data_IF_864865566704
#
_entry.id   IF_864865566704
#
_cell.length_a   1.000
_cell.length_b   1.000
_cell.length_c   1.000
_cell.angle_alpha   90.00
_cell.angle_beta   90.00
_cell.angle_gamma   90.00
#
_symmetry.space_group_name_H-M   'P 1'
#
loop_
_entity.id
_entity.type
_entity.pdbx_description
1 polymer ?
#
# COMPACT_ATOMS: atom_id res chain seq x y z
N UNK A 1 30.71 -13.05 11.24
CA UNK A 1 31.26 -13.75 12.60
C UNK A 1 30.66 -15.25 12.71
N UNK A 2 31.13 -16.33 12.83
CA UNK A 2 30.68 -17.62 12.93
C UNK A 2 31.29 -18.19 14.20
N UNK A 3 30.71 -18.99 14.77
CA UNK A 3 30.74 -19.62 16.43
C UNK A 3 32.30 -20.68 15.41
N UNK A 4 33.18 -20.45 16.26
CA UNK A 4 34.48 -21.62 16.44
C UNK A 4 34.41 -22.56 17.18
N UNK A 5 35.20 -23.94 17.04
CA UNK A 5 34.68 -24.96 17.51
C UNK A 5 35.28 -25.07 18.70
N UNK A 6 35.54 -23.90 19.33
CA UNK A 6 35.69 -23.88 20.63
C UNK A 6 34.97 -22.78 21.27
N UNK A 7 34.04 -22.01 20.79
CA UNK A 7 32.66 -21.38 21.00
C UNK A 7 32.98 -19.92 20.87
N UNK A 8 34.41 -19.61 20.08
CA UNK A 8 34.64 -18.20 20.36
C UNK A 8 34.35 -17.75 19.27
N UNK A 9 34.05 -16.63 18.62
CA UNK A 9 34.07 -15.78 17.56
C UNK A 9 35.05 -15.74 16.81
N UNK A 10 35.05 -16.29 15.45
CA UNK A 10 35.90 -16.43 15.02
C UNK A 10 35.79 -15.44 13.20
N UNK A 11 36.52 -14.97 12.61
CA UNK A 11 36.52 -13.67 11.41
C UNK A 11 36.01 -14.95 10.44
N UNK A 12 35.13 -14.88 9.54
CA UNK A 12 34.37 -15.73 8.72
C UNK A 12 35.51 -15.84 7.75
N UNK A 13 35.96 -16.87 7.16
CA UNK A 13 36.69 -17.30 5.66
C UNK A 13 36.50 -16.67 4.53
N UNK A 14 36.84 -15.75 3.80
CA UNK A 14 37.13 -14.82 2.55
C UNK A 14 35.60 -15.25 1.97
N UNK A 15 35.15 -14.26 1.25
CA UNK A 15 33.89 -14.56 -0.01
C UNK A 15 34.40 -14.16 -1.23
N UNK A 16 33.95 -15.15 -2.15
CA UNK A 16 34.36 -14.64 -3.46
C UNK A 16 33.01 -13.63 -4.09
N UNK A 17 33.35 -12.72 -4.86
CA UNK A 17 32.11 -12.13 -5.40
C UNK A 17 31.44 -12.77 -6.54
N UNK A 18 30.22 -12.57 -6.38
CA UNK A 18 29.35 -13.80 -7.86
C UNK A 18 28.46 -12.50 -8.42
N UNK A 19 28.42 -11.63 -8.32
CA UNK A 19 27.85 -10.71 -9.34
C UNK A 19 27.97 -9.28 -9.29
N UNK A 20 28.59 -8.28 -10.41
CA UNK A 20 28.46 -7.02 -9.93
C UNK A 20 27.36 -6.38 -10.96
N UNK A 21 27.03 -5.09 -10.27
CA UNK A 21 26.00 -4.46 -10.65
C UNK A 21 26.27 -2.80 -10.94
N UNK A 22 25.80 -2.34 -11.68
CA UNK A 22 26.21 -0.93 -11.83
C UNK A 22 25.42 -0.08 -10.85
N UNK A 23 25.84 0.19 -10.07
CA UNK A 23 25.44 1.57 -9.03
C UNK A 23 25.24 0.64 -7.49
N UNK A 24 24.76 0.80 -6.53
CA UNK A 24 25.03 0.80 -5.78
C UNK A 24 23.88 -0.59 -5.17
N UNK A 25 23.83 -0.90 -4.51
CA UNK A 25 22.61 -2.67 -4.26
C UNK A 25 21.77 -1.67 -2.90
N UNK A 26 20.81 -1.44 -3.61
CA UNK A 26 19.66 -0.83 -2.79
C UNK A 26 19.16 -1.64 -1.86
N UNK A 27 18.53 -2.70 -2.34
CA UNK A 27 18.28 -3.84 -1.98
C UNK A 27 18.12 -5.50 -2.73
N UNK A 28 18.16 -6.54 -1.47
CA UNK A 28 17.51 -7.92 -2.17
C UNK A 28 16.95 -8.83 -1.82
N UNK A 29 15.82 -9.17 -2.48
CA UNK A 29 14.45 -9.83 -2.13
C UNK A 29 14.31 -11.23 -2.66
N UNK A 30 13.32 -12.17 -2.31
CA UNK A 30 13.10 -13.00 -3.03
C UNK A 30 11.59 -13.05 -3.66
N UNK A 31 11.14 -12.93 -4.40
CA UNK A 31 10.11 -13.28 -5.08
C UNK A 31 9.47 -14.92 -5.14
N UNK A 32 8.60 -15.30 -4.43
CA UNK A 32 8.13 -16.51 -4.48
C UNK A 32 7.11 -17.13 -5.54
N UNK A 33 6.87 -17.08 -6.59
CA UNK A 33 5.60 -17.35 -7.38
C UNK A 33 5.75 -19.01 -8.02
N UNK A 34 4.74 -19.48 -8.11
CA UNK A 34 4.49 -20.99 -8.97
C UNK A 34 5.59 -22.06 -8.37
N UNK A 35 5.12 -22.14 -7.32
CA UNK A 35 6.47 -23.07 -6.21
C UNK A 35 7.81 -22.14 -6.96
N UNK A 36 8.80 -21.49 -7.88
CA UNK A 36 9.76 -20.78 -7.51
C UNK A 36 10.24 -19.82 -6.65
N UNK A 37 11.33 -19.61 -6.44
CA UNK A 37 12.12 -18.52 -5.86
C UNK A 37 12.54 -18.02 -6.83
N UNK A 38 12.85 -16.49 -6.81
CA UNK A 38 13.25 -15.67 -8.07
C UNK A 38 13.85 -14.26 -7.21
N UNK A 39 15.22 -14.42 -7.14
CA UNK A 39 16.02 -13.47 -6.83
C UNK A 39 16.03 -11.84 -7.56
N UNK A 40 15.39 -11.18 -6.46
CA UNK A 40 15.16 -9.58 -7.41
C UNK A 40 16.21 -8.92 -6.47
N UNK A 41 16.80 -8.12 -7.07
CA UNK A 41 18.06 -7.05 -7.03
C UNK A 41 17.20 -5.70 -7.20
N UNK A 42 17.77 -4.34 -6.09
CA UNK A 42 17.83 -3.47 -6.73
C UNK A 42 18.83 -2.15 -6.18
N UNK A 43 19.33 -2.61 -8.11
CA UNK A 43 20.78 -1.71 -7.94
C UNK A 43 20.54 -0.02 -7.99
N UNK A 44 21.53 0.08 -8.46
CA UNK A 44 21.19 2.00 -8.56
C UNK A 44 19.77 2.29 -9.06
N UNK A 45 19.43 3.07 -10.00
CA UNK A 45 18.07 3.08 -10.32
C UNK A 45 17.38 1.72 -11.34
N UNK A 46 18.14 0.72 -11.32
CA UNK A 46 17.22 -0.54 -11.86
C UNK A 46 16.92 -1.43 -10.91
N UNK A 47 15.93 -2.57 -11.98
CA UNK A 47 15.35 -3.52 -10.95
C UNK A 47 15.59 -4.93 -11.60
N UNK A 48 16.35 -5.73 -11.08
CA UNK A 48 16.90 -6.68 -11.83
C UNK A 48 15.87 -8.17 -11.19
N UNK A 49 16.11 -9.49 -12.57
CA UNK A 49 15.65 -10.57 -11.67
C UNK A 49 16.52 -11.58 -12.38
N UNK A 50 16.79 -12.40 -11.42
CA UNK A 50 17.44 -13.66 -11.80
C UNK A 50 18.72 -13.54 -13.10
N UNK A 51 19.12 -14.66 -12.80
CA UNK A 51 20.13 -14.81 -14.37
C UNK A 51 19.66 -14.76 -15.17
N UNK A 52 19.76 -13.96 -16.69
CA UNK A 52 21.26 -13.09 -16.58
C UNK A 52 21.07 -12.00 -15.41
N UNK A 53 20.41 -11.39 -15.16
CA UNK A 53 20.40 -10.33 -14.69
C UNK A 53 19.71 -8.85 -15.29
N UNK A 54 19.34 -9.21 -16.56
CA UNK A 54 19.33 -7.90 -17.30
C UNK A 54 18.06 -7.13 -16.40
N UNK A 55 18.36 -5.65 -16.46
CA UNK A 55 17.03 -4.94 -16.09
C UNK A 55 15.95 -5.10 -16.89
N UNK A 56 14.91 -5.24 -15.42
CA UNK A 56 13.11 -5.80 -16.26
C UNK A 56 12.91 -4.69 -15.79
N UNK A 57 13.24 -3.16 -15.44
CA UNK A 57 12.34 -2.03 -14.93
C UNK A 57 14.02 -0.93 -14.59
N UNK A 58 13.81 0.16 -14.87
CA UNK A 58 14.38 1.52 -14.68
C UNK A 58 13.58 2.39 -14.16
N UNK A 59 14.11 3.72 -13.26
CA UNK A 59 13.80 4.76 -13.29
C UNK A 59 13.48 4.59 -11.21
N UNK A 60 14.12 3.73 -11.13
CA UNK A 60 13.95 3.58 -9.18
C UNK A 60 14.24 4.45 -8.42
N UNK A 61 14.55 4.87 -7.44
CA UNK A 61 14.89 5.94 -6.52
C UNK A 61 16.39 5.27 -6.11
N UNK A 62 17.89 5.95 -6.45
CA UNK A 62 19.02 5.14 -6.00
C UNK A 62 19.38 5.58 -4.57
N UNK A 63 18.27 4.62 -3.82
CA UNK A 63 17.91 5.03 -2.30
C UNK A 63 17.82 3.64 -1.39
N UNK A 64 18.20 3.24 -0.62
CA UNK A 64 18.20 1.74 -0.05
C UNK A 64 16.61 1.84 -0.06
N UNK A 65 15.83 0.42 -0.30
CA UNK A 65 14.47 0.12 -1.06
C UNK A 65 13.84 -1.27 0.19
N UNK A 66 12.32 -1.39 -0.14
CA UNK A 66 11.92 -2.95 1.46
C UNK A 66 11.25 -3.19 -0.24
N UNK A 67 10.62 -4.03 0.68
CA UNK A 67 9.93 -4.89 -0.86
C UNK A 67 8.88 -5.86 0.63
N UNK A 68 7.56 -5.52 0.19
CA UNK A 68 6.83 -6.87 1.20
C UNK A 68 6.14 -7.78 0.35
N UNK A 69 6.82 -9.16 0.98
CA UNK A 69 5.51 -10.39 0.03
C UNK A 69 4.42 -10.29 0.35
N UNK A 70 3.47 -10.42 -1.14
CA UNK A 70 2.30 -11.25 -0.42
C UNK A 70 1.76 -11.93 -1.99
N UNK A 71 1.17 -13.16 -1.58
CA UNK A 71 0.67 -14.45 -2.26
C UNK A 71 1.90 -14.35 -3.12
N UNK A 72 2.09 -14.10 -4.86
CA UNK A 72 3.24 -14.45 -5.64
C UNK A 72 3.49 -13.07 -6.21
N UNK A 73 3.71 -11.91 -5.62
CA UNK A 73 4.03 -10.83 -5.46
C UNK A 73 4.78 -9.84 -4.56
N UNK A 74 5.74 -9.33 -5.13
CA UNK A 74 6.71 -8.38 -4.23
C UNK A 74 6.07 -6.80 -4.35
N UNK A 75 5.60 -6.09 -2.96
CA UNK A 75 5.60 -4.52 -3.27
C UNK A 75 6.69 -4.27 -2.95
N UNK A 76 7.11 -3.43 -3.68
CA UNK A 76 8.59 -2.56 -3.42
C UNK A 76 8.26 -1.20 -3.46
N UNK A 77 9.33 -0.65 -2.43
CA UNK A 77 9.21 0.88 -1.85
C UNK A 77 10.33 1.45 -1.99
N UNK A 78 10.58 1.87 -2.54
CA UNK A 78 11.72 3.42 -2.80
C UNK A 78 11.87 4.94 -2.19
N UNK A 79 10.59 5.16 -1.52
CA UNK A 79 10.62 6.47 -1.08
C UNK A 79 10.08 7.17 -2.34
N UNK A 80 9.58 6.84 -3.48
CA UNK A 80 9.60 7.59 -4.28
C UNK A 80 7.94 6.92 -5.19
N UNK A 81 8.15 6.08 -5.08
CA UNK A 81 6.52 4.84 -5.48
C UNK A 81 6.79 3.97 -4.80
N UNK A 82 5.27 3.20 -5.18
CA UNK A 82 5.12 1.88 -5.04
C UNK A 82 4.59 1.36 -5.92
N UNK A 83 5.91 -0.04 -6.13
CA UNK A 83 5.62 -0.76 -7.85
C UNK A 83 5.05 -2.54 -6.98
N UNK A 84 4.40 -3.15 -8.12
CA UNK A 84 4.31 -4.76 -7.65
C UNK A 84 5.06 -5.41 -8.64
N UNK A 85 5.84 -6.22 -8.19
CA UNK A 85 6.83 -7.01 -9.00
C UNK A 85 6.54 -8.42 -8.96
N UNK A 86 5.81 -9.03 -9.89
CA UNK A 86 5.38 -10.02 -9.97
C UNK A 86 6.23 -11.06 -11.25
N UNK A 87 5.79 -12.51 -11.09
CA UNK A 87 6.50 -13.48 -12.47
C UNK A 87 5.86 -14.34 -13.06
N UNK A 88 6.00 -14.13 -14.58
CA UNK A 88 4.85 -14.86 -15.22
C UNK A 88 5.41 -15.95 -15.89
N UNK A 89 5.56 -17.56 -15.78
CA UNK A 89 6.22 -18.32 -16.63
C UNK A 89 6.17 -18.14 -18.36
N UNK A 90 5.29 -17.43 -18.72
CA UNK A 90 5.04 -17.38 -20.25
C UNK A 90 5.93 -15.83 -20.59
N UNK A 91 6.30 -14.71 -19.74
CA UNK A 91 6.62 -13.85 -20.35
C UNK A 91 7.41 -12.77 -19.17
N UNK A 92 8.42 -13.82 -18.20
CA UNK A 92 8.87 -13.59 -16.90
C UNK A 92 8.28 -12.51 -16.11
N UNK A 93 9.56 -11.92 -15.58
CA UNK A 93 9.10 -10.26 -14.65
C UNK A 93 8.34 -9.90 -15.47
N UNK A 94 7.72 -9.14 -14.56
CA UNK A 94 6.92 -8.01 -14.79
C UNK A 94 7.17 -6.80 -13.30
N UNK A 95 7.40 -5.43 -13.94
CA UNK A 95 7.16 -4.44 -12.47
C UNK A 95 6.12 -3.64 -13.13
N UNK A 96 5.11 -3.20 -11.94
CA UNK A 96 3.92 -2.16 -12.65
C UNK A 96 4.16 -1.32 -11.32
N UNK A 97 4.28 -0.14 -11.64
CA UNK A 97 3.71 1.10 -10.21
C UNK A 97 2.25 0.95 -10.05
N UNK A 98 2.21 1.00 -8.88
CA UNK A 98 1.07 0.39 -8.17
C UNK A 98 -0.15 1.34 -9.10
N UNK A 99 0.39 2.86 -9.16
CA UNK A 99 -1.35 3.63 -9.66
C UNK A 99 -1.42 3.02 -10.67
N UNK A 100 -0.76 2.47 -11.86
CA UNK A 100 -0.90 2.06 -13.15
C UNK A 100 -2.41 1.01 -12.69
N UNK A 101 -2.48 0.32 -12.11
CA UNK A 101 -3.59 -1.24 -11.96
C UNK A 101 -4.36 -0.74 -10.30
N UNK A 102 -4.43 -0.24 -10.06
CA UNK A 102 -5.12 1.17 -8.69
C UNK A 102 -6.57 1.09 -9.12
N UNK A 103 -7.52 0.39 -7.91
CA UNK A 103 -8.67 0.36 -7.95
C UNK A 103 -9.43 1.80 -8.32
N UNK A 104 -10.60 1.72 -9.20
CA UNK A 104 -11.18 3.18 -9.52
C UNK A 104 -12.63 2.76 -8.35
N UNK A 105 -12.60 3.80 -7.67
CA UNK A 105 -13.55 4.14 -6.37
C UNK A 105 -14.93 4.40 -7.02
N UNK A 106 -15.85 4.22 -6.02
CA UNK A 106 -17.42 4.91 -6.89
C UNK A 106 -17.37 5.64 -5.17
N UNK A 107 -17.19 6.95 -5.59
CA UNK A 107 -17.35 8.01 -4.32
C UNK A 107 -18.56 8.40 -4.18
N UNK A 108 -19.79 8.23 -5.09
CA UNK A 108 -20.63 8.74 -4.86
C UNK A 108 -21.90 8.32 -5.78
N UNK A 109 -22.50 7.78 -5.05
CA UNK A 109 -24.83 7.20 -5.36
C UNK A 109 -25.10 7.66 -5.18
N UNK A 110 -26.57 7.80 -6.35
CA UNK A 110 -27.66 8.22 -6.30
C UNK A 110 -27.24 10.01 -6.84
N UNK A 111 -26.57 10.34 -7.45
CA UNK A 111 -26.75 11.64 -7.87
C UNK A 111 -28.00 11.84 -8.81
N UNK A 112 -28.59 13.42 -8.66
CA UNK A 112 -29.48 13.90 -9.81
C UNK A 112 -28.43 14.61 -10.50
N UNK A 113 -28.70 14.60 -11.91
CA UNK A 113 -27.57 15.69 -13.19
C UNK A 113 -27.16 16.99 -12.64
N UNK A 114 -27.82 17.41 -11.71
CA UNK A 114 -27.57 19.22 -10.98
C UNK A 114 -26.81 18.62 -9.86
N UNK A 115 -26.22 17.51 -9.43
CA UNK A 115 -25.26 16.80 -8.29
C UNK A 115 -25.75 16.24 -7.34
N UNK A 116 -25.14 16.64 -5.90
CA UNK A 116 -25.54 15.94 -4.97
C UNK A 116 -25.50 14.53 -4.53
N UNK A 117 -26.18 13.51 -4.13
CA UNK A 117 -26.34 12.56 -3.96
C UNK A 117 -25.35 11.64 -2.82
N UNK A 118 -25.38 10.66 -2.44
CA UNK A 118 -24.85 10.00 -1.00
C UNK A 118 -23.42 9.41 -1.32
N UNK A 119 -22.41 9.87 -0.69
CA UNK A 119 -20.82 9.48 -0.46
C UNK A 119 -21.15 7.91 0.04
N UNK A 120 -20.24 7.38 -0.99
CA UNK A 120 -20.06 5.73 -0.94
C UNK A 120 -19.29 4.84 -1.20
N UNK A 121 -17.74 5.12 -1.67
CA UNK A 121 -16.59 4.56 -1.29
C UNK A 121 -15.26 5.99 -0.79
N UNK A 122 -14.34 5.91 0.03
CA UNK A 122 -13.50 6.68 0.14
C UNK A 122 -12.74 7.04 -1.04
N UNK A 123 -12.57 8.53 -2.24
CA UNK A 123 -10.71 8.21 -2.46
C UNK A 123 -9.61 7.50 -2.57
N UNK A 124 -9.33 6.51 -3.99
CA UNK A 124 -8.19 6.22 -3.70
C UNK A 124 -7.03 6.86 -2.86
N UNK A 125 -6.22 6.90 -2.34
CA UNK A 125 -5.00 7.59 -2.70
C UNK A 125 -4.03 7.40 -3.49
N UNK A 126 -3.81 6.09 -4.11
CA UNK A 126 -2.99 5.63 -5.25
C UNK A 126 -3.62 5.99 -6.56
N UNK A 127 -4.58 6.71 -6.74
CA UNK A 127 -5.23 6.46 -7.97
C UNK A 127 -5.67 8.36 -8.62
N UNK A 128 -6.31 8.86 -9.11
CA UNK A 128 -6.50 9.98 -9.50
C UNK A 128 -8.03 9.53 -10.44
N UNK A 129 -7.93 8.08 -10.76
CA UNK A 129 -9.43 8.18 -11.08
C UNK A 129 -10.55 7.77 -9.77
N UNK A 130 -11.82 8.03 -10.17
CA UNK A 130 -13.12 7.79 -9.07
C UNK A 130 -14.43 7.90 -10.25
N UNK A 131 -15.21 7.04 -9.82
CA UNK A 131 -16.89 6.59 -10.40
C UNK A 131 -17.66 7.65 -9.85
N UNK A 132 -18.49 8.29 -10.43
CA UNK A 132 -20.13 8.67 -9.66
C UNK A 132 -21.35 8.32 -10.20
N UNK A 133 -22.36 7.73 -9.61
CA UNK A 133 -23.52 6.95 -10.33
C UNK A 133 -24.26 7.87 -10.28
N UNK A 134 -25.66 8.65 -11.33
CA UNK A 134 -26.51 9.61 -11.38
C UNK A 134 -27.76 8.63 -11.85
N UNK A 135 -28.97 9.07 -11.38
CA UNK A 135 -30.02 8.73 -11.47
C UNK A 135 -30.53 9.88 -12.62
N UNK A 136 -30.09 8.92 -14.23
CA UNK A 136 -30.49 9.91 -15.28
C UNK A 136 -32.12 10.03 -15.60
N UNK A 137 -32.42 11.18 -16.27
CA UNK A 137 -33.66 11.67 -16.17
C UNK A 137 -33.69 11.40 -18.22
N UNK A 138 -35.11 11.85 -18.18
CA UNK A 138 -35.68 12.45 -19.39
C UNK A 138 -35.44 12.84 -20.91
N UNK A 139 -35.29 14.19 -19.63
CA UNK A 139 -35.06 15.43 -19.77
C UNK A 139 -33.46 16.18 -19.59
N UNK A 140 -32.84 15.87 -19.03
CA UNK A 140 -31.65 16.25 -18.62
C UNK A 140 -30.54 15.38 -18.95
N UNK A 141 -29.87 16.34 -20.29
CA UNK A 141 -27.95 16.53 -21.07
C UNK A 141 -26.97 16.36 -20.25
N UNK A 142 -27.13 17.34 -19.07
CA UNK A 142 -25.71 17.61 -18.25
C UNK A 142 -25.96 17.35 -17.26
N UNK A 143 -24.92 16.66 -16.94
CA UNK A 143 -24.57 15.92 -15.58
C UNK A 143 -23.20 16.92 -15.13
N UNK A 144 -23.26 17.40 -13.65
CA UNK A 144 -22.50 17.83 -12.60
C UNK A 144 -21.69 16.55 -11.90
N UNK A 145 -20.48 16.37 -12.37
CA UNK A 145 -19.32 16.03 -11.34
C UNK A 145 -19.46 16.64 -10.16
N UNK A 146 -18.65 15.89 -8.93
CA UNK A 146 -18.12 16.38 -7.87
C UNK A 146 -16.90 17.52 -7.59
N UNK A 147 -16.24 17.21 -8.99
CA UNK A 147 -14.59 18.19 -8.84
C UNK A 147 -15.11 18.93 -10.32
N UNK A 148 -14.80 20.16 -9.89
CA UNK A 148 -13.86 20.68 -11.21
C UNK A 148 -12.71 21.10 -11.20
N UNK A 149 -12.01 21.60 -12.82
CA UNK A 149 -10.54 21.27 -13.05
C UNK A 149 -10.20 19.91 -12.62
N UNK A 150 -10.86 19.40 -13.96
CA UNK A 150 -10.52 17.25 -13.37
C UNK A 150 -8.94 17.33 -14.58
N UNK A 151 -8.36 16.28 -13.95
CA UNK A 151 -7.11 15.78 -14.85
C UNK A 151 -7.39 15.64 -16.47
N UNK A 152 -6.55 15.86 -16.95
CA UNK A 152 -6.51 15.48 -18.69
C UNK A 152 -6.83 14.32 -18.98
N UNK A 153 -6.97 13.31 -18.52
CA UNK A 153 -7.82 12.10 -18.59
C UNK A 153 -8.58 11.67 -19.35
N UNK A 154 -9.03 10.84 -20.04
CA UNK A 154 -10.26 10.51 -20.96
C UNK A 154 -11.59 10.10 -19.74
N UNK A 155 -12.60 11.22 -20.04
CA UNK A 155 -13.88 11.07 -19.05
C UNK A 155 -14.20 9.97 -19.80
N UNK A 156 -15.13 8.63 -18.87
CA UNK A 156 -15.45 7.58 -19.83
C UNK A 156 -17.10 7.46 -19.19
N UNK A 157 -17.88 7.32 -19.92
CA UNK A 157 -19.50 7.34 -19.54
C UNK A 157 -20.26 5.82 -19.93
N UNK A 158 -20.90 5.18 -18.92
CA UNK A 158 -22.04 4.45 -19.46
C UNK A 158 -23.30 4.51 -18.72
N UNK A 159 -23.76 3.51 -19.72
CA UNK A 159 -25.39 3.72 -19.12
C UNK A 159 -25.70 2.63 -18.90
N UNK A 160 -26.61 1.97 -18.22
CA UNK A 160 -27.54 0.61 -17.91
C UNK A 160 -28.25 0.18 -19.23
N UNK A 161 -28.12 -0.46 -19.47
CA UNK A 161 -28.84 -1.40 -20.79
C UNK A 161 -29.93 -1.57 -19.96
N UNK A 162 -31.12 -1.18 -20.80
CA UNK A 162 -32.67 -1.61 -21.26
C UNK A 162 -32.91 -2.95 -20.39
N UNK A 163 -32.27 -3.98 -20.71
CA UNK A 163 -31.45 -5.25 -20.53
C UNK A 163 -31.81 -5.57 -19.22
N UNK A 164 -31.22 -5.01 -18.40
CA UNK A 164 -30.48 -4.93 -16.87
C UNK A 164 -31.73 -5.44 -16.26
N UNK A 165 -31.89 -6.39 -15.11
CA UNK A 165 -32.45 -6.45 -14.03
C UNK A 165 -31.78 -6.43 -12.78
N UNK A 166 -32.03 -6.25 -11.37
CA UNK A 166 -31.76 -5.75 -10.55
C UNK A 166 -30.91 -7.16 -10.46
N UNK A 167 -30.60 -8.38 -10.45
CA UNK A 167 -30.08 -9.74 -10.14
C UNK A 167 -28.43 -9.39 -11.71
N UNK A 168 -28.49 -8.90 -12.31
CA UNK A 168 -27.73 -8.68 -13.98
C UNK A 168 -27.72 -7.12 -14.21
N UNK A 169 -26.83 -6.25 -13.74
CA UNK A 169 -26.75 -4.97 -14.13
C UNK A 169 -25.85 -5.30 -15.86
N UNK A 170 -26.46 -4.83 -16.99
CA UNK A 170 -25.36 -4.51 -18.01
C UNK A 170 -25.47 -3.23 -18.35
N UNK A 171 -23.37 -2.62 -18.27
CA UNK A 171 -23.56 -1.30 -18.55
C UNK A 171 -22.85 -1.40 -19.91
N UNK A 172 -23.37 -0.08 -20.56
CA UNK A 172 -23.33 -0.52 -22.04
C UNK A 172 -21.84 1.56 -22.46
N UNK A 173 -20.96 1.18 -22.64
CA UNK A 173 -20.22 1.92 -23.09
C UNK A 173 -19.91 3.45 -24.03
N UNK A 174 -20.46 4.27 -23.68
CA UNK A 174 -20.43 5.45 -24.83
C UNK A 174 -19.32 6.07 -25.43
N UNK A 175 -19.15 6.63 -26.84
CA UNK A 175 -18.57 7.30 -27.13
C UNK A 175 -18.56 8.51 -26.79
N UNK A 176 -17.26 8.80 -26.42
CA UNK A 176 -16.74 10.37 -26.26
C UNK A 176 -17.07 11.39 -27.83
N UNK A 177 -17.44 12.41 -27.93
CA UNK A 177 -17.76 13.21 -29.50
C UNK A 177 -18.67 12.77 -29.90
N UNK A 178 -19.47 11.75 -29.61
CA UNK A 178 -20.48 11.01 -30.42
C UNK A 178 -22.04 10.91 -29.55
N UNK A 179 -21.25 10.67 -28.85
CA UNK A 179 -22.85 10.24 -27.51
C UNK A 179 -22.77 11.34 -26.32
N UNK A 180 -21.79 11.69 -26.04
CA UNK A 180 -21.18 12.94 -25.27
C UNK A 180 -20.08 13.40 -25.20
N UNK A 181 -19.80 14.68 -24.49
CA UNK A 181 -18.86 15.83 -24.17
C UNK A 181 -18.51 16.07 -22.85
N UNK A 182 -17.22 15.64 -22.46
CA UNK A 182 -16.94 16.22 -21.24
C UNK A 182 -16.17 18.07 -20.98
N UNK A 183 -17.11 18.36 -19.96
CA UNK A 183 -15.94 19.54 -19.96
C UNK A 183 -14.79 19.34 -18.71
N UNK A 184 -13.91 19.64 -18.75
CA UNK A 184 -13.18 19.03 -17.65
C UNK A 184 -12.41 20.03 -16.56
N UNK A 185 -13.00 21.37 -17.20
CA UNK A 185 -12.88 22.96 -16.33
C UNK A 185 -13.91 23.00 -15.26
N UNK A 186 -15.12 22.44 -16.02
CA UNK A 186 -15.85 23.15 -14.83
C UNK A 186 -16.92 21.92 -14.58
N UNK A 187 -15.67 20.68 -14.66
CA UNK A 187 -16.99 19.03 -14.15
C UNK A 187 -17.61 18.52 -14.65
N UNK A 188 -18.38 18.73 -15.92
CA UNK A 188 -19.70 18.57 -16.23
C UNK A 188 -19.52 17.59 -17.75
N UNK A 189 -20.88 17.08 -17.77
CA UNK A 189 -20.56 15.89 -18.83
C UNK A 189 -21.71 16.14 -19.57
N UNK A 190 -22.21 16.45 -20.80
CA UNK A 190 -23.21 16.70 -21.81
C UNK A 190 -23.46 15.74 -22.90
N UNK A 191 -24.45 15.08 -22.51
CA UNK A 191 -24.98 14.08 -23.41
C UNK A 191 -25.58 14.94 -25.19
N UNK A 192 -25.65 13.98 -25.67
CA UNK A 192 -26.13 14.36 -27.18
C UNK A 192 -27.97 14.22 -27.12
N UNK A 193 -27.93 13.16 -26.15
CA UNK A 193 -29.12 12.77 -26.20
C UNK A 193 -29.74 12.39 -24.54
N UNK A 194 -30.18 12.86 -24.27
CA UNK A 194 -30.66 12.29 -22.88
C UNK A 194 -30.72 10.97 -22.13
N UNK A 195 -30.15 10.87 -21.28
CA UNK A 195 -29.99 9.41 -21.03
C UNK A 195 -31.25 8.26 -20.73
N UNK A 196 -32.33 8.90 -20.20
CA UNK A 196 -33.21 8.31 -19.94
C UNK A 196 -33.15 7.86 -18.21
N UNK A 197 -35.02 7.38 -18.13
CA UNK A 197 -34.73 6.78 -16.59
C UNK A 197 -33.78 5.85 -16.43
N UNK A 198 -33.61 5.68 -15.29
CA UNK A 198 -33.31 4.00 -14.84
C UNK A 198 -34.48 2.75 -15.36
N UNK A 199 -33.57 1.91 -15.96
CA UNK A 199 -34.71 0.86 -16.30
C UNK A 199 -35.17 0.06 -14.88
N UNK A 200 -34.22 -0.14 -13.85
CA UNK A 200 -34.36 -0.71 -12.36
C UNK A 200 -34.85 0.53 -11.68
N UNK A 201 -36.10 0.83 -10.98
CA UNK A 201 -36.38 1.67 -9.86
C UNK A 201 -35.74 1.47 -8.90
N UNK A 202 -35.39 2.82 -8.85
CA UNK A 202 -34.00 3.34 -7.37
C UNK A 202 -32.45 3.44 -7.66
N UNK A 203 -32.52 2.88 -9.12
CA UNK A 203 -31.15 2.50 -8.98
C UNK A 203 -30.57 3.29 -10.27
N UNK A 204 -29.36 3.90 -9.94
CA UNK A 204 -28.20 5.06 -10.46
C UNK A 204 -28.17 4.29 -12.13
N UNK A 205 -28.43 4.85 -13.65
CA UNK A 205 -28.47 4.43 -14.97
C UNK A 205 -27.18 5.50 -15.58
N UNK A 206 -26.59 6.10 -14.80
CA UNK A 206 -25.30 6.53 -15.71
C UNK A 206 -24.37 6.27 -14.44
N UNK A 207 -23.33 5.96 -15.22
CA UNK A 207 -21.90 5.52 -14.59
C UNK A 207 -20.97 6.64 -15.39
N UNK A 208 -20.03 8.00 -14.74
CA UNK A 208 -19.33 8.74 -15.11
C UNK A 208 -18.09 8.58 -14.18
N UNK A 209 -16.99 7.83 -15.24
CA UNK A 209 -15.95 8.02 -14.51
C UNK A 209 -14.59 8.77 -15.19
N UNK A 210 -14.04 9.91 -14.48
CA UNK A 210 -13.11 11.19 -14.39
C UNK A 210 -11.80 10.48 -13.48
N UNK A 211 -10.81 11.78 -13.88
CA UNK A 211 -9.90 11.83 -12.95
C UNK A 211 -9.66 13.41 -12.28
N UNK A 212 -9.67 13.37 -11.15
CA UNK A 212 -8.68 14.18 -10.74
C UNK A 212 -7.83 14.07 -9.71
N UNK A 213 -6.97 15.39 -9.89
CA UNK A 213 -5.59 15.29 -8.96
C UNK A 213 -6.09 16.09 -7.72
N UNK A 214 -5.83 15.70 -6.50
CA UNK A 214 -5.62 16.17 -5.42
C UNK A 214 -4.18 15.65 -4.92
N UNK A 215 -4.06 17.38 -4.19
CA UNK A 215 -2.63 18.11 -3.90
C UNK A 215 -1.91 17.11 -2.45
N UNK A 216 -1.24 15.87 -3.06
CA UNK A 216 -0.44 15.15 -1.99
C UNK A 216 -0.79 14.53 -1.76
N UNK A 217 -2.33 14.01 -1.97
CA UNK A 217 -3.09 12.39 -1.61
C UNK A 217 -1.98 11.48 -2.25
N UNK A 218 -1.65 11.62 -3.44
CA UNK A 218 -0.92 10.71 -4.34
C UNK A 218 0.72 10.49 -3.23
N UNK A 219 1.41 11.77 -2.74
CA UNK A 219 2.47 11.36 -2.09
C UNK A 219 2.33 10.61 -0.87
N UNK A 220 1.14 10.83 -0.25
CA UNK A 220 0.99 10.04 1.28
C UNK A 220 1.74 8.35 1.17
N UNK A 221 0.90 7.44 -0.06
CA UNK A 221 1.55 6.40 -0.15
C UNK A 221 3.30 6.06 -0.86
N UNK A 222 3.42 7.09 -2.33
CA UNK A 222 4.11 6.98 -2.83
C UNK A 222 5.33 7.10 -2.28
N UNK A 223 5.61 8.09 -0.92
CA UNK A 223 6.56 8.42 -0.13
C UNK A 223 6.93 7.35 0.95
N UNK A 224 6.07 6.05 1.21
CA UNK A 224 6.33 5.33 1.97
C UNK A 224 7.53 4.64 1.87
N UNK A 225 8.24 4.42 2.90
CA UNK A 225 9.75 3.52 2.60
C UNK A 225 9.41 2.15 3.90
N UNK A 226 8.53 1.87 4.55
CA UNK A 226 8.26 0.99 5.49
C UNK A 226 6.57 0.17 5.07
N UNK A 227 6.55 -1.12 5.45
CA UNK A 227 5.54 -1.75 5.08
C UNK A 227 6.03 -3.01 5.45
N UNK A 228 4.47 -3.96 5.94
CA UNK A 228 3.96 -4.63 6.47
C UNK A 228 2.37 -5.75 5.83
N UNK A 229 2.49 -6.69 5.85
CA UNK A 229 0.79 -7.48 5.51
C UNK A 229 0.19 -8.05 7.07
N UNK A 230 -0.79 -6.97 7.61
CA UNK A 230 -1.31 -7.39 8.59
C UNK A 230 -3.12 -7.33 8.79
N UNK A 231 -3.85 -7.38 9.11
CA UNK A 231 -4.73 -7.03 9.22
C UNK A 231 -5.92 -7.79 10.71
N UNK A 232 -7.11 -7.96 10.68
CA UNK A 232 -8.44 -8.68 11.80
C UNK A 232 -7.92 -9.42 12.18
N UNK A 233 -7.85 -9.90 13.26
CA UNK A 233 -7.02 -11.15 14.14
C UNK A 233 -5.94 -11.49 13.82
N UNK A 234 -4.85 -10.75 13.18
CA UNK A 234 -3.46 -10.78 13.02
C UNK A 234 -4.02 -11.50 11.87
N UNK A 235 -4.72 -11.77 11.08
CA UNK A 235 -4.77 -12.35 9.71
C UNK A 235 -3.55 -11.31 8.16
N UNK A 236 -2.75 -12.09 7.79
CA UNK A 236 -2.52 -10.82 6.95
C UNK A 236 -2.77 -10.85 5.29
N UNK A 237 -4.07 -9.59 5.49
CA UNK A 237 -4.65 -9.52 4.26
C UNK A 237 -4.84 -8.23 3.75
N UNK A 238 -4.20 -7.15 4.67
CA UNK A 238 -4.08 -5.64 4.42
C UNK A 238 -2.56 -5.11 4.46
N UNK A 239 -1.88 -4.38 3.27
CA UNK A 239 -1.03 -3.93 3.06
C UNK A 239 -1.13 -2.74 4.25
N UNK A 240 -0.46 -2.85 5.30
CA UNK A 240 0.56 -1.26 5.82
C UNK A 240 1.56 -0.85 5.63
N UNK A 241 1.71 0.59 4.97
CA UNK A 241 2.32 1.13 4.42
C UNK A 241 2.91 2.78 5.44
N UNK A 242 3.72 2.66 5.72
CA UNK A 242 4.43 3.97 6.58
C UNK A 242 5.90 4.77 6.37
N UNK A 243 6.75 5.56 7.27
CA UNK A 243 7.72 5.85 6.93
C UNK A 243 7.47 7.05 6.03
N UNK A 244 6.72 7.78 5.61
CA UNK A 244 6.78 8.91 4.67
C UNK A 244 7.18 10.19 5.67
N UNK A 245 7.72 11.35 5.08
CA UNK A 245 8.44 12.34 5.85
C UNK A 245 7.73 13.14 6.35
N UNK A 246 6.76 13.50 5.53
CA UNK A 246 5.39 14.48 5.72
C UNK A 246 4.36 14.16 7.00
N UNK A 247 4.85 12.53 7.47
CA UNK A 247 2.99 12.03 8.41
C UNK A 247 4.07 11.16 8.86
N UNK A 248 5.18 11.60 10.02
CA UNK A 248 6.37 10.50 10.40
C UNK A 248 5.37 9.60 11.45
N UNK A 249 4.35 10.09 12.17
CA UNK A 249 3.87 9.22 13.05
C UNK A 249 3.03 8.34 12.34
N UNK A 250 2.27 8.51 11.23
CA UNK A 250 1.41 7.70 10.36
C UNK A 250 1.41 6.71 9.68
N UNK A 251 0.63 5.65 9.97
CA UNK A 251 0.76 4.40 8.54
C UNK A 251 -1.15 4.66 7.90
N UNK A 252 -1.20 4.06 6.75
CA UNK A 252 -2.18 3.77 5.89
C UNK A 252 -1.87 2.29 5.46
N UNK A 253 -3.03 2.02 6.01
CA UNK A 253 -3.71 0.56 4.87
C UNK A 253 -4.86 -0.05 4.22
N UNK A 254 -3.75 -0.74 3.39
CA UNK A 254 -5.42 -1.12 2.01
C UNK A 254 -6.45 -1.40 2.33
N UNK A 255 -7.27 -2.06 1.67
CA UNK A 255 -8.56 -2.83 1.82
C UNK A 255 -8.23 -4.00 1.57
N UNK A 256 -9.26 -4.63 2.63
CA UNK A 256 -8.49 -6.35 2.56
C UNK A 256 -8.45 -7.27 1.39
N UNK A 257 -7.45 -8.05 1.12
CA UNK A 257 -7.30 -8.64 -0.14
C UNK A 257 -6.91 -7.82 -1.24
N UNK A 258 -7.41 -6.24 -1.39
CA UNK A 258 -6.90 -5.62 -2.38
C UNK A 258 -5.81 -4.40 -2.07
N UNK A 259 -4.82 -4.58 -2.25
CA UNK A 259 -3.87 -3.73 -2.19
C UNK A 259 -3.32 -2.50 -2.80
N UNK A 260 -4.59 -2.69 -3.89
CA UNK A 260 -4.78 -1.33 -5.20
C UNK A 260 -6.08 -0.47 -4.81
N UNK A 261 -6.58 -0.48 -3.50
CA UNK A 261 -7.38 0.09 -2.81
C UNK A 261 -6.69 0.76 -1.16
N UNK A 262 -6.03 2.51 -1.48
CA UNK A 262 -6.20 2.60 0.14
C UNK A 262 -7.11 3.95 0.16
N UNK A 263 -8.16 3.99 0.30
CA UNK A 263 -9.03 5.17 1.34
C UNK A 263 -8.71 6.02 1.86
N UNK A 264 -9.33 6.93 1.49
CA UNK A 264 -8.34 8.25 2.25
C UNK A 264 -9.08 8.53 3.77
N UNK A 265 -9.82 7.79 4.57
CA UNK A 265 -9.81 7.57 6.03
C UNK A 265 -9.19 6.20 6.39
N UNK A 266 -8.58 5.66 5.56
CA UNK A 266 -7.54 4.14 5.89
C UNK A 266 -5.79 4.42 6.22
N UNK A 267 -5.71 5.26 7.43
CA UNK A 267 -5.09 5.39 8.32
C UNK A 267 -4.99 5.28 9.59
N UNK A 268 -3.68 5.41 10.40
CA UNK A 268 -3.88 5.17 12.18
C UNK A 268 -3.04 6.86 11.79
N UNK A 269 -2.97 7.45 12.92
CA UNK A 269 -1.71 8.55 13.98
C UNK A 269 -1.65 7.51 15.29
N UNK A 270 -0.04 7.11 14.95
CA UNK A 270 -0.21 6.10 16.05
C UNK A 270 1.09 6.69 17.33
N UNK A 271 1.70 7.35 16.55
CA UNK A 271 3.25 7.93 17.38
C UNK A 271 3.35 9.30 16.80
N UNK A 272 2.66 10.31 16.91
CA UNK A 272 2.77 11.76 16.87
C UNK A 272 4.19 12.56 17.37
N UNK A 273 4.90 12.56 16.31
CA UNK A 273 6.57 13.13 16.69
C UNK A 273 7.33 12.17 16.59
N UNK A 274 7.17 11.12 16.22
CA UNK A 274 8.20 10.11 16.07
C UNK A 274 7.81 10.01 14.93
N UNK A 275 9.22 9.44 13.59
CA UNK A 275 8.85 8.75 12.71
C UNK A 275 8.69 6.85 13.01
N UNK A 276 7.80 6.54 12.31
CA UNK A 276 7.86 5.15 11.89
C UNK A 276 8.78 4.25 11.30
N UNK A 277 9.61 3.56 11.69
CA UNK A 277 10.63 3.06 10.52
C UNK A 277 10.39 1.64 10.18
N UNK A 278 9.78 0.64 10.87
CA UNK A 278 9.65 -0.79 10.56
C UNK A 278 8.30 -1.40 11.40
N UNK A 279 8.23 -2.47 10.70
CA UNK A 279 7.10 -3.36 11.72
C UNK A 279 7.87 -4.80 12.22
N UNK A 280 6.95 -5.30 12.95
CA UNK A 280 7.35 -6.73 13.46
C UNK A 280 5.93 -7.12 14.09
N UNK A 281 5.82 -8.36 13.89
CA UNK A 281 4.34 -9.29 14.46
C UNK A 281 4.83 -10.33 15.72
N UNK A 282 3.96 -10.05 16.23
CA UNK A 282 3.61 -10.92 17.81
C UNK A 282 2.85 -10.90 18.42
N UNK A 283 2.44 -12.19 18.38
CA UNK A 283 1.49 -12.86 18.82
C UNK A 283 0.19 -12.20 18.30
N UNK A 284 -0.13 -12.06 16.63
CA UNK A 284 -1.44 -11.65 16.12
C UNK A 284 -1.37 -10.67 16.66
N UNK A 285 -0.38 -9.45 17.29
CA UNK A 285 -0.52 -7.74 17.25
C UNK A 285 0.73 -7.64 15.95
N UNK A 286 0.45 -6.37 15.90
CA UNK A 286 1.25 -5.38 14.65
C UNK A 286 2.03 -4.64 16.09
N UNK A 287 3.28 -4.31 15.70
CA UNK A 287 4.52 -3.75 16.70
C UNK A 287 4.83 -3.04 15.42
N UNK A 288 4.26 -1.73 15.58
CA UNK A 288 5.06 -0.26 15.08
C UNK A 288 6.08 -0.14 15.56
N UNK A 289 7.16 0.43 14.99
CA UNK A 289 9.00 0.98 15.36
C UNK A 289 9.28 2.10 15.13
N UNK A 290 9.50 2.95 16.20
CA UNK A 290 9.57 4.25 15.87
C UNK A 290 11.32 4.37 16.04
N UNK A 291 11.97 5.37 15.49
CA UNK A 291 12.91 5.90 15.04
C UNK A 291 13.11 7.13 16.36
N UNK A 292 14.24 7.17 16.96
CA UNK A 292 14.65 8.48 17.70
C UNK A 292 15.37 7.77 19.06
N UNK A 293 15.64 8.54 19.82
CA UNK A 293 16.41 8.53 20.75
C UNK A 293 15.92 7.43 22.16
N UNK A 294 16.60 7.25 22.99
CA UNK A 294 16.34 6.23 23.75
C UNK A 294 15.22 5.82 24.32
N UNK A 295 14.14 6.95 24.21
CA UNK A 295 12.77 6.61 24.81
C UNK A 295 11.55 6.35 23.58
N UNK A 296 12.08 6.17 22.24
CA UNK A 296 11.40 5.88 21.17
C UNK A 296 11.02 4.53 21.35
N UNK A 297 8.94 4.41 20.77
CA UNK A 297 8.00 3.86 21.38
C UNK A 297 7.91 2.86 20.49
N UNK A 298 7.96 1.70 20.41
CA UNK A 298 7.54 0.48 20.12
C UNK A 298 5.88 0.52 20.58
N UNK A 299 5.17 0.49 19.40
CA UNK A 299 3.78 0.70 19.42
C UNK A 299 2.68 -0.13 19.23
N UNK A 300 1.83 -1.42 19.86
CA UNK A 300 1.41 -2.75 19.90
C UNK A 300 0.01 -2.74 19.66
N UNK A 301 -0.40 -3.39 18.37
CA UNK A 301 -1.80 -2.78 17.70
C UNK A 301 -2.85 -4.25 17.96
N UNK A 302 -3.77 -4.34 17.99
CA UNK A 302 -4.66 -5.52 17.33
C UNK A 302 -5.36 -5.00 16.25
N UNK A 303 -5.26 -5.83 15.45
CA UNK A 303 -6.46 -5.42 14.32
C UNK A 303 -8.10 -6.28 15.05
N UNK A 304 -9.29 -5.67 14.95
CA UNK A 304 -10.66 -5.56 15.03
C UNK A 304 -11.73 -5.30 14.08
N UNK A 305 -12.67 -5.94 14.17
CA UNK A 305 -13.97 -4.97 13.60
C UNK A 305 -14.51 -4.94 14.37
N UNK A 306 -15.20 -3.61 14.23
CA UNK A 306 -15.90 -2.65 15.26
C UNK A 306 -16.75 -1.76 14.09
N UNK A 307 -18.43 -2.39 14.38
CA UNK A 307 -20.06 -1.57 13.74
C UNK A 307 -19.71 -2.19 12.22
N UNK A 308 -18.56 -3.06 11.87
CA UNK A 308 -18.64 -3.85 10.15
C UNK A 308 -17.25 -3.29 9.63
N UNK A 309 -16.44 -2.42 10.32
CA UNK A 309 -15.49 -1.67 9.31
C UNK A 309 -14.24 -2.30 10.56
N UNK A 310 -12.73 -2.43 9.78
CA UNK A 310 -11.69 -2.78 10.51
C UNK A 310 -10.79 -1.55 11.00
N UNK A 311 -11.03 -1.98 12.30
CA UNK A 311 -9.90 -1.01 13.16
C UNK A 311 -8.77 -1.61 14.14
N UNK A 312 -7.45 -0.30 14.05
CA UNK A 312 -6.25 -1.29 14.80
C UNK A 312 -5.73 -0.21 15.89
N UNK A 313 -6.42 -0.58 17.10
CA UNK A 313 -6.65 0.27 18.34
C UNK A 313 -4.91 0.04 19.00
N UNK A 314 -4.35 0.77 19.29
CA UNK A 314 -3.55 0.67 20.30
C UNK A 314 -3.30 -0.01 21.64
N UNK A 315 -3.19 -1.29 21.78
CA UNK A 315 -3.19 -2.00 22.50
C UNK A 315 -2.11 -1.87 23.91
N UNK A 316 -1.11 -1.35 23.76
CA UNK A 316 0.24 -0.88 24.15
C UNK A 316 1.48 0.10 23.92
N UNK A 317 2.33 0.50 24.68
CA UNK A 317 3.64 1.03 23.86
C UNK A 317 4.53 1.14 24.54
N UNK A 318 5.47 0.42 24.38
CA UNK A 318 6.76 0.03 24.62
C UNK A 318 8.04 0.88 24.58
N UNK A 319 8.48 1.64 25.87
CA UNK A 319 9.81 2.44 25.59
C UNK A 319 11.01 2.02 26.01
N UNK A 320 11.91 2.62 25.53
CA UNK A 320 13.50 2.43 26.16
C UNK A 320 13.95 2.39 25.04
N UNK A 321 13.76 1.75 23.66
CA UNK A 321 14.49 1.34 22.58
C UNK A 321 14.11 1.92 20.86
N UNK A 322 14.73 2.22 20.81
CA UNK A 322 13.93 3.26 18.95
C UNK A 322 14.86 2.15 18.28
N UNK A 323 14.20 1.56 16.96
CA UNK A 323 14.42 1.13 15.67
C UNK A 323 15.63 2.22 15.20
N UNK A 324 16.54 1.72 14.66
CA UNK A 324 18.05 2.84 13.83
C UNK A 324 17.58 2.65 12.67
N UNK A 325 17.07 1.27 12.16
CA UNK A 325 16.91 1.22 10.71
C UNK A 325 16.10 0.23 9.77
N UNK A 326 15.41 0.71 8.94
CA UNK A 326 14.36 0.35 8.28
C UNK A 326 14.38 -1.04 7.85
N UNK A 327 15.80 -1.53 7.83
CA UNK A 327 15.95 -3.22 7.36
C UNK A 327 17.30 -3.85 8.43
N UNK A 328 16.82 -3.04 10.13
CA UNK A 328 17.37 -3.95 10.93
C UNK A 328 16.25 -4.86 12.01
N UNK A 329 15.74 -5.41 11.05
CA UNK A 329 14.15 -6.15 11.38
C UNK A 329 14.82 -7.69 11.22
N UNK A 330 14.67 -8.53 11.94
CA UNK A 330 14.67 -10.16 11.80
C UNK A 330 13.70 -10.79 12.92
N UNK A 331 13.78 -12.33 12.40
CA UNK A 331 13.30 -13.01 13.54
C UNK A 331 14.25 -14.60 14.30
N UNK A 332 13.97 -14.61 15.10
CA UNK A 332 14.64 -15.27 16.07
C UNK A 332 14.04 -16.67 16.59
N UNK A 333 13.52 -17.92 16.26
CA UNK A 333 12.75 -18.76 16.33
C UNK A 333 11.27 -17.95 15.68
N UNK A 334 10.50 -17.39 17.54
CA UNK A 334 9.20 -16.71 17.12
C UNK A 334 8.93 -15.15 17.55
N UNK A 335 10.63 -14.67 17.93
CA UNK A 335 10.94 -13.67 18.93
C UNK A 335 11.22 -12.88 17.86
N UNK A 336 10.02 -11.46 17.36
CA UNK A 336 10.91 -10.26 16.62
C UNK A 336 12.31 -9.99 17.42
N UNK A 337 13.24 -9.54 16.58
CA UNK A 337 14.25 -8.75 16.67
C UNK A 337 14.79 -7.61 15.77
N UNK A 338 15.25 -6.44 16.64
CA UNK A 338 15.01 -4.99 15.65
C UNK A 338 16.57 -4.47 16.08
N UNK A 339 17.29 -3.96 15.11
CA UNK A 339 18.49 -3.03 15.63
C UNK A 339 18.27 -1.86 16.12
N UNK A 340 18.69 -1.33 17.25
CA UNK A 340 18.81 -0.06 17.69
C UNK A 340 20.17 0.92 18.18
N UNK A 341 20.34 2.07 18.28
CA UNK A 341 21.83 2.52 18.42
C UNK A 341 22.30 1.43 20.05
N UNK A 342 21.68 0.96 20.55
CA UNK A 342 22.11 0.84 22.02
C UNK A 342 22.59 -1.27 21.30
N UNK A 343 22.11 -1.60 20.62
CA UNK A 343 22.10 -3.33 20.23
C UNK A 343 21.00 -3.79 19.60
N UNK A 344 21.16 -4.99 19.66
CA UNK A 344 19.82 -5.95 19.21
C UNK A 344 19.40 -6.08 20.23
N UNK A 345 17.53 -5.91 20.40
CA UNK A 345 16.54 -6.39 21.10
C UNK A 345 15.78 -6.90 20.70
N UNK A 346 15.29 -7.67 21.08
CA UNK A 346 14.09 -8.67 20.93
C UNK A 346 12.64 -8.31 21.86
N UNK A 347 11.58 -7.95 21.30
CA UNK A 347 10.17 -8.13 21.37
C UNK A 347 9.42 -9.32 21.86
N UNK A 348 9.79 -9.40 23.35
CA UNK A 348 9.12 -10.67 24.26
C UNK A 348 8.54 -10.49 25.15
N UNK A 349 7.53 -11.85 25.64
CA UNK A 349 6.93 -11.72 26.87
C UNK A 349 7.44 -11.96 27.98
N UNK A 350 6.72 -11.71 29.24
CA UNK A 350 7.27 -12.69 30.47
C UNK A 350 6.82 -14.02 30.60
N UNK A 351 6.86 -15.19 30.98
CA UNK A 351 6.45 -16.60 31.08
C UNK A 351 4.81 -16.28 31.64
N UNK A 352 4.97 -15.60 32.67
CA UNK A 352 4.31 -15.57 34.13
C UNK A 352 2.50 -14.49 33.92
N UNK A 353 2.87 -13.33 32.99
CA UNK A 353 2.17 -12.55 32.89
C UNK A 353 1.40 -12.43 31.28
N UNK A 354 2.29 -12.61 30.33
CA UNK A 354 1.90 -12.64 29.13
C UNK A 354 2.04 -11.27 28.64
N UNK A 355 3.10 -10.23 29.76
CA UNK A 355 3.46 -8.72 29.76
C UNK A 355 4.28 -8.77 28.19
N UNK A 356 4.24 -7.96 27.25
CA UNK A 356 5.31 -7.53 26.66
C UNK A 356 6.14 -6.28 26.95
N UNK A 357 7.45 -7.18 26.62
CA UNK A 357 8.62 -6.38 26.50
C UNK A 357 9.76 -6.37 26.08
N UNK A 358 10.65 -4.79 26.14
CA UNK A 358 11.93 -4.60 25.06
C UNK A 358 13.07 -5.47 25.92
N UNK A 359 13.89 -6.73 24.98
CA UNK A 359 14.79 -7.13 25.94
C UNK A 359 16.30 -7.08 24.89
N UNK A 360 17.44 -6.76 25.49
CA UNK A 360 18.49 -6.41 24.59
C UNK A 360 19.01 -7.80 24.44
N UNK A 361 18.96 -8.46 23.53
CA UNK A 361 19.46 -9.58 23.43
C UNK A 361 21.04 -9.62 22.97
N UNK A 362 21.81 -8.66 22.28
CA UNK A 362 23.36 -8.28 21.72
C UNK A 362 24.27 -7.88 23.10
N UNK A 363 23.89 -7.71 24.42
CA UNK A 363 24.66 -7.56 25.47
C UNK A 363 25.61 -8.38 25.90
N UNK A 364 25.69 -9.73 25.64
CA UNK A 364 27.60 -9.96 25.66
C UNK A 364 28.46 -10.17 24.69
N UNK A 365 27.83 -9.14 23.48
CA UNK A 365 29.27 -8.83 22.35
C UNK A 365 29.05 -7.33 22.02
N UNK A 366 28.88 -5.87 23.22
CA UNK A 366 28.62 -5.03 23.07
C UNK A 366 29.73 -4.39 23.85
N UNK A 367 30.35 -5.21 24.55
CA UNK A 367 31.78 -5.10 25.19
C UNK A 367 32.79 -5.49 24.49
N UNK A 368 32.99 -6.18 23.59
CA UNK A 368 34.05 -6.90 22.71
C UNK A 368 34.77 -6.18 21.82
#
# INVERSE_FOLDING_TARGET
>A
IMPGTDKKPTKRPGFSKRIQFDGKINGIFSLKSSGNEHFVVHAGTEIFVDSPYNAVYSGVSDSPSVAIPYKDKLYHLDGTSVRIISYKSSTGAEVTPLQMVSYTPTITIGRKPSGGGTPFEDFNLVSRRFTEEFSGTAEDTTYQLSFTWLYSDPVTVQILDKASTPDKKIWNSLASGTDYTANHTDGTVTFINPPGASPIEGEDNVRITASKEIAEYFLRISECTAGIVYGVGGIRNRLFLSGNSGYPGRDWYSEMDDFTYFGESHYCDIAPGCQIVGYSLVDGLLAAHCSGESDAPVVLRSGEMLNGEAVFPVKNILRGAGACSKRGFGVLGDEPLFLTEKGVFALTAKDTTGERYLQRRSWFIDKA
#
